data_IF_501126845824
#
_entry.id   IF_501126845824
#
_cell.length_a   1.000
_cell.length_b   1.000
_cell.length_c   1.000
_cell.angle_alpha   90.00
_cell.angle_beta   90.00
_cell.angle_gamma   90.00
#
_symmetry.space_group_name_H-M   'P 1'
#
loop_
_entity.id
_entity.type
_entity.pdbx_description
1 polymer ?
#
# COMPACT_ATOMS: atom_id res chain seq x y z
N UNK A 1 20.21 31.69 -23.43
CA UNK A 1 20.81 31.42 -22.28
C UNK A 1 20.41 30.31 -21.88
N UNK A 2 20.74 28.74 -21.87
CA UNK A 2 20.30 27.48 -21.24
C UNK A 2 21.38 26.54 -20.85
N UNK A 3 20.75 26.43 -19.19
CA UNK A 3 21.50 26.15 -17.89
C UNK A 3 21.48 24.69 -18.58
N UNK A 4 22.20 23.99 -19.05
CA UNK A 4 22.63 22.74 -19.52
C UNK A 4 23.28 21.93 -18.05
N UNK A 5 22.43 21.54 -17.00
CA UNK A 5 22.72 20.90 -15.78
C UNK A 5 22.95 19.51 -16.08
N UNK A 6 24.45 19.38 -15.45
CA UNK A 6 24.81 18.01 -15.98
C UNK A 6 24.49 16.87 -14.73
N UNK A 7 23.62 16.15 -15.11
CA UNK A 7 23.07 15.20 -14.56
C UNK A 7 24.17 14.24 -14.08
N UNK A 8 24.35 14.49 -12.83
CA UNK A 8 25.61 13.58 -12.34
C UNK A 8 24.86 11.92 -11.64
N UNK A 9 25.89 11.11 -12.27
CA UNK A 9 25.16 9.93 -12.03
C UNK A 9 25.09 9.32 -10.54
N UNK A 10 23.56 9.07 -9.71
CA UNK A 10 23.82 8.69 -8.70
C UNK A 10 24.26 7.79 -8.05
N UNK A 11 25.16 7.90 -7.12
CA UNK A 11 26.33 6.45 -6.49
C UNK A 11 25.70 5.33 -6.32
N UNK A 12 26.11 4.34 -6.95
CA UNK A 12 25.90 2.85 -6.51
C UNK A 12 25.31 3.05 -5.34
N UNK A 13 23.80 2.48 -4.30
CA UNK A 13 23.52 2.21 -3.17
C UNK A 13 24.15 1.21 -3.03
N UNK A 14 25.05 0.92 -1.51
CA UNK A 14 25.48 -0.14 -1.16
C UNK A 14 24.35 -0.51 -0.86
N UNK A 15 24.25 -1.86 -0.82
CA UNK A 15 22.85 -2.59 -1.12
C UNK A 15 23.02 -2.73 0.33
N UNK A 16 21.80 -2.54 1.57
CA UNK A 16 21.77 -2.28 2.94
C UNK A 16 22.02 -4.10 3.37
N UNK A 17 22.62 -3.88 4.53
CA UNK A 17 22.77 -5.34 5.07
C UNK A 17 21.73 -6.15 4.94
N UNK A 18 21.56 -7.14 4.57
CA UNK A 18 20.77 -7.91 4.37
C UNK A 18 19.38 -7.69 4.97
N UNK A 19 18.32 -7.44 3.75
CA UNK A 19 17.22 -7.56 3.75
C UNK A 19 16.91 -8.90 4.59
N UNK A 20 16.35 -9.06 5.87
CA UNK A 20 15.73 -10.36 6.30
C UNK A 20 14.61 -10.56 5.35
N UNK A 21 14.73 -11.00 4.33
CA UNK A 21 13.52 -11.80 3.43
C UNK A 21 12.62 -12.11 4.77
N UNK A 22 11.46 -11.26 4.86
CA UNK A 22 10.63 -11.94 5.75
C UNK A 22 10.33 -13.69 5.48
N UNK A 23 11.08 -14.53 6.43
CA UNK A 23 11.29 -15.66 6.22
C UNK A 23 9.61 -15.94 6.16
N UNK A 24 9.12 -17.23 5.18
CA UNK A 24 8.00 -18.12 5.10
C UNK A 24 7.30 -17.70 6.30
N UNK A 25 5.87 -16.85 7.05
CA UNK A 25 5.36 -16.80 8.05
C UNK A 25 4.94 -18.18 8.42
N UNK A 26 5.52 -19.30 8.84
CA UNK A 26 5.25 -20.63 9.34
C UNK A 26 4.30 -20.56 10.39
N UNK A 27 3.67 -21.89 10.51
CA UNK A 27 2.50 -21.85 11.39
C UNK A 27 1.91 -21.15 12.51
N UNK A 28 3.26 -21.73 13.21
CA UNK A 28 3.47 -21.29 14.94
C UNK A 28 3.76 -19.22 14.59
N UNK A 29 4.80 -18.84 14.07
CA UNK A 29 4.72 -17.50 13.55
C UNK A 29 3.80 -16.81 13.09
N UNK A 30 2.58 -17.22 12.40
CA UNK A 30 1.12 -16.89 12.36
C UNK A 30 0.16 -16.85 13.62
N UNK A 31 0.36 -18.08 13.91
CA UNK A 31 -0.53 -18.15 15.18
C UNK A 31 -0.17 -16.82 16.37
N UNK A 32 1.33 -17.02 16.35
CA UNK A 32 1.65 -16.03 17.51
C UNK A 32 1.65 -14.60 16.96
N UNK A 33 1.57 -14.35 15.72
CA UNK A 33 1.27 -12.85 15.01
C UNK A 33 -0.50 -12.67 15.32
N UNK A 34 -1.02 -13.87 14.97
CA UNK A 34 -2.96 -13.40 15.12
C UNK A 34 -2.90 -13.07 16.63
N UNK A 35 -2.71 -13.99 17.80
CA UNK A 35 -3.12 -13.87 19.32
C UNK A 35 -2.23 -12.56 20.02
N UNK A 36 -1.46 -11.84 19.57
CA UNK A 36 -0.89 -10.72 19.62
C UNK A 36 -1.40 -9.54 19.42
N UNK A 37 -1.85 -9.40 17.81
CA UNK A 37 -2.81 -8.68 17.25
C UNK A 37 -4.17 -8.68 18.12
N UNK A 38 -4.12 -9.86 18.22
CA UNK A 38 -5.89 -9.74 19.12
C UNK A 38 -5.84 -9.32 20.54
N UNK A 39 -4.66 -9.65 20.98
CA UNK A 39 -4.37 -8.69 22.48
C UNK A 39 -3.99 -7.10 22.13
N UNK A 40 -2.97 -6.94 21.14
CA UNK A 40 -3.46 -5.44 20.69
C UNK A 40 -5.06 -4.96 20.51
N UNK A 41 -6.03 -5.40 19.92
CA UNK A 41 -7.09 -5.40 19.92
C UNK A 41 -8.18 -5.41 20.49
N UNK A 42 -7.90 -5.89 21.79
CA UNK A 42 -8.44 -6.24 23.07
C UNK A 42 -8.07 -5.06 23.95
N UNK A 43 -6.66 -4.09 24.14
CA UNK A 43 -6.48 -3.13 24.85
C UNK A 43 -7.27 -2.20 24.28
N UNK A 44 -7.18 -1.91 22.79
CA UNK A 44 -8.03 -1.06 22.04
C UNK A 44 -9.39 -1.04 22.09
N UNK A 45 -10.06 -1.84 22.87
CA UNK A 45 -11.26 -2.12 23.43
C UNK A 45 -12.33 -2.60 21.96
N UNK A 46 -11.41 -3.54 21.01
CA UNK A 46 -12.17 -4.42 19.88
C UNK A 46 -12.35 -5.67 20.65
N UNK A 47 -13.53 -6.42 20.17
CA UNK A 47 -13.88 -7.83 20.47
C UNK A 47 -14.85 -7.90 22.00
N UNK A 48 -14.91 -6.89 22.59
CA UNK A 48 -15.89 -6.90 24.01
C UNK A 48 -17.41 -6.85 22.96
N UNK A 49 -18.18 -8.03 22.62
CA UNK A 49 -19.63 -8.03 22.39
C UNK A 49 -20.48 -7.53 23.42
N UNK A 50 -19.68 -7.72 24.39
CA UNK A 50 -20.15 -7.93 26.39
C UNK A 50 -20.58 -6.49 26.64
N UNK A 51 -21.81 -6.05 26.77
CA UNK A 51 -22.22 -4.78 27.40
C UNK A 51 -22.02 -4.43 28.95
N UNK A 52 -20.76 -3.64 28.44
CA UNK A 52 -20.14 -3.66 30.47
C UNK A 52 -18.48 -3.00 29.99
N UNK A 53 -17.71 -3.69 28.91
CA UNK A 53 -16.20 -3.13 28.49
C UNK A 53 -16.25 -1.50 28.35
N UNK A 54 -16.54 -0.47 29.17
CA UNK A 54 -16.37 1.07 29.39
C UNK A 54 -15.21 0.65 28.61
N UNK A 55 -14.73 1.28 27.45
CA UNK A 55 -13.72 1.94 26.73
C UNK A 55 -13.33 3.29 27.73
N UNK A 56 -12.75 2.67 28.61
CA UNK A 56 -11.49 3.86 29.80
C UNK A 56 -10.56 4.12 28.56
N UNK A 57 -10.89 5.31 28.09
CA UNK A 57 -9.68 6.17 27.19
C UNK A 57 -8.31 6.10 28.31
N UNK A 58 -7.63 4.81 29.24
CA UNK A 58 -6.68 4.86 29.83
C UNK A 58 -5.80 5.19 29.13
N UNK A 59 -4.51 6.26 29.17
CA UNK A 59 -3.68 6.14 28.39
C UNK A 59 -2.29 5.20 28.99
N UNK A 60 -2.82 4.55 30.01
CA UNK A 60 -1.40 3.34 30.14
C UNK A 60 -1.90 2.10 29.51
N UNK A 61 -3.39 1.96 28.82
CA UNK A 61 -3.30 0.82 28.11
C UNK A 61 -2.09 1.08 26.53
N UNK A 62 -2.33 2.01 25.80
CA UNK A 62 -1.06 2.39 25.45
C UNK A 62 0.18 2.04 25.84
N UNK A 63 0.85 2.10 26.98
CA UNK A 63 1.65 1.35 27.67
C UNK A 63 2.38 0.30 28.11
N UNK A 64 0.86 -0.66 28.27
CA UNK A 64 0.84 -1.95 28.62
C UNK A 64 1.39 -2.49 27.44
N UNK A 65 0.56 -1.97 26.02
CA UNK A 65 0.51 -2.43 24.66
C UNK A 65 1.90 -2.71 24.81
N UNK A 66 2.74 -1.64 24.62
CA UNK A 66 4.28 -1.32 24.67
C UNK A 66 5.14 -2.17 25.11
N UNK A 67 4.34 -2.85 26.54
CA UNK A 67 5.27 -4.08 27.51
C UNK A 67 5.05 -5.91 26.78
N UNK A 68 3.86 -5.50 26.14
CA UNK A 68 3.91 -6.76 25.42
C UNK A 68 4.87 -7.01 23.92
N UNK A 69 5.76 -7.76 24.10
CA UNK A 69 6.91 -8.05 23.21
C UNK A 69 5.41 -8.78 21.89
N UNK A 70 5.63 -7.85 20.99
CA UNK A 70 5.96 -8.99 19.50
C UNK A 70 5.98 -10.04 19.21
N UNK A 71 6.11 -10.93 17.86
CA UNK A 71 6.41 -11.97 17.84
C UNK A 71 7.81 -11.01 17.20
N UNK A 72 9.16 -12.40 17.51
CA UNK A 72 10.42 -12.12 16.97
C UNK A 72 10.33 -11.45 15.51
N UNK A 73 9.60 -12.46 14.55
CA UNK A 73 9.68 -11.95 13.06
C UNK A 73 9.17 -10.68 12.78
N UNK A 74 7.96 -9.95 13.56
CA UNK A 74 7.56 -8.59 13.89
C UNK A 74 8.77 -7.64 14.30
N UNK A 75 9.41 -7.91 15.29
CA UNK A 75 10.47 -7.17 16.33
C UNK A 75 11.41 -7.15 14.99
N UNK A 76 11.98 -7.81 14.31
CA UNK A 76 13.30 -7.77 13.18
C UNK A 76 13.28 -7.59 11.82
N UNK A 77 11.67 -7.57 11.50
CA UNK A 77 11.60 -7.54 9.88
C UNK A 77 11.17 -5.97 10.02
N UNK A 78 11.43 -5.57 8.49
CA UNK A 78 11.43 -4.26 8.12
C UNK A 78 10.54 -4.29 7.25
N UNK A 79 9.37 -3.19 6.98
CA UNK A 79 8.58 -3.11 5.90
C UNK A 79 7.26 -1.67 6.16
N UNK A 80 5.80 -2.15 6.08
CA UNK A 80 5.06 -1.86 6.26
C UNK A 80 3.59 -2.36 6.38
N UNK A 81 3.10 -1.86 7.40
CA UNK A 81 1.74 -2.74 7.70
C UNK A 81 0.24 -1.67 7.54
N UNK A 82 -0.31 -2.74 6.42
CA UNK A 82 -1.86 -2.20 6.39
C UNK A 82 -2.92 -2.96 6.67
N UNK A 83 -3.96 -2.30 8.09
CA UNK A 83 -4.65 -3.31 8.70
C UNK A 83 -6.44 -2.54 8.31
N UNK A 84 -7.43 -3.62 7.99
CA UNK A 84 -8.32 -3.37 7.62
C UNK A 84 -9.39 -3.44 9.22
N UNK A 85 -10.31 -3.38 9.24
CA UNK A 85 -11.29 -3.45 10.47
C UNK A 85 -12.64 -3.60 8.96
N UNK A 86 -13.33 -5.03 9.34
CA UNK A 86 -14.44 -6.02 8.64
C UNK A 86 -15.38 -6.14 9.93
N UNK A 87 -16.62 -5.96 9.15
CA UNK A 87 -17.70 -6.72 10.20
C UNK A 87 -18.39 -7.69 9.21
N UNK A 88 -18.90 -8.54 8.74
CA UNK A 88 -19.78 -9.56 8.05
C UNK A 88 -19.28 -9.68 6.76
N UNK A 89 -17.45 -9.13 6.56
CA UNK A 89 -16.75 -9.55 5.20
C UNK A 89 -16.77 -8.07 4.90
N UNK A 90 -17.60 -6.78 5.11
CA UNK A 90 -17.75 -5.53 5.01
C UNK A 90 -16.59 -4.84 5.50
N UNK A 91 -16.30 -3.39 4.37
CA UNK A 91 -14.80 -3.25 5.09
C UNK A 91 -15.54 -2.00 6.29
N UNK A 92 -14.86 -1.77 6.93
CA UNK A 92 -15.89 -0.69 8.42
C UNK A 92 -14.72 0.40 8.54
N UNK A 93 -13.37 0.23 8.28
CA UNK A 93 -12.05 1.43 8.20
C UNK A 93 -10.83 0.26 7.67
N UNK A 94 -9.93 1.28 7.47
CA UNK A 94 -8.48 0.64 7.01
C UNK A 94 -7.81 1.81 7.76
N UNK A 95 -6.20 1.56 7.89
CA UNK A 95 -5.15 2.13 7.38
C UNK A 95 -4.05 1.61 7.61
N UNK A 96 -2.90 2.61 7.00
CA UNK A 96 -1.66 1.94 6.43
C UNK A 96 -0.65 2.57 8.03
N UNK A 97 0.07 1.67 8.70
CA UNK A 97 1.21 1.89 9.31
C UNK A 97 1.96 2.56 8.43
N UNK A 98 3.53 3.30 9.07
CA UNK A 98 4.78 4.02 8.46
C UNK A 98 5.29 2.80 7.78
N UNK A 99 6.32 3.21 7.29
CA UNK A 99 7.26 2.03 6.69
C UNK A 99 8.75 2.21 7.87
N UNK A 100 9.25 1.07 8.29
CA UNK A 100 9.91 0.83 9.38
C UNK A 100 9.89 -0.49 9.93
N UNK A 101 10.12 -0.72 11.36
CA UNK A 101 9.70 -1.70 12.01
C UNK A 101 8.53 -2.00 12.03
N UNK A 102 8.13 -3.42 11.84
CA UNK A 102 6.62 -4.22 11.55
C UNK A 102 5.73 -3.89 12.72
N UNK A 103 6.34 -3.97 13.81
CA UNK A 103 5.71 -4.11 15.13
C UNK A 103 5.03 -3.06 15.69
N UNK A 104 5.89 -1.70 15.23
CA UNK A 104 5.10 -0.84 15.32
C UNK A 104 4.49 -0.17 14.38
N UNK A 105 4.83 -0.67 13.40
CA UNK A 105 3.86 -0.13 12.05
C UNK A 105 2.64 -1.05 11.68
N UNK A 106 2.21 -2.20 12.72
CA UNK A 106 1.00 -2.84 13.17
C UNK A 106 0.04 -1.83 14.03
N UNK A 107 0.98 -1.95 14.91
CA UNK A 107 0.46 -0.71 16.26
C UNK A 107 -0.26 0.68 15.82
N UNK A 108 0.49 1.50 15.04
CA UNK A 108 0.13 2.78 14.09
C UNK A 108 -0.94 2.51 13.15
N UNK A 109 -1.28 1.57 12.68
CA UNK A 109 -2.38 0.88 11.25
C UNK A 109 -3.10 0.56 12.27
N UNK A 110 -2.99 -0.28 13.01
CA UNK A 110 -4.49 -0.58 14.32
C UNK A 110 -4.81 0.83 14.91
N UNK A 111 -4.58 0.82 15.74
CA UNK A 111 -4.85 2.46 16.43
C UNK A 111 -5.33 3.16 15.21
N UNK A 112 -5.19 3.54 14.20
CA UNK A 112 -5.69 4.37 13.34
C UNK A 112 -6.28 3.96 12.57
N UNK A 113 -7.10 3.03 12.24
CA UNK A 113 -7.94 1.83 11.82
C UNK A 113 -9.32 2.05 13.04
N UNK A 114 -8.82 1.61 14.07
CA UNK A 114 -9.84 1.63 15.37
C UNK A 114 -10.33 3.18 15.27
N UNK A 115 -9.32 3.96 15.47
CA UNK A 115 -10.01 5.62 15.45
C UNK A 115 -10.87 6.14 14.41
N UNK A 116 -10.21 5.63 13.53
CA UNK A 116 -11.10 5.88 12.11
C UNK A 116 -12.64 5.46 11.98
N UNK A 117 -12.89 3.72 12.42
CA UNK A 117 -14.23 3.53 12.53
C UNK A 117 -14.55 4.40 13.71
N UNK A 118 -14.47 4.52 15.04
CA UNK A 118 -14.68 5.34 15.91
C UNK A 118 -15.95 6.54 15.39
N UNK A 119 -14.99 7.44 14.63
CA UNK A 119 -15.29 8.55 14.10
C UNK A 119 -16.04 8.85 12.89
N UNK A 120 -16.34 7.22 12.07
CA UNK A 120 -16.94 7.13 11.16
C UNK A 120 -18.83 7.42 12.14
N UNK A 121 -19.69 8.35 11.44
CA UNK A 121 -20.74 8.66 12.17
C UNK A 121 -21.73 7.42 11.52
N UNK A 122 -22.11 6.43 12.05
CA UNK A 122 -23.36 5.80 11.41
C UNK A 122 -24.85 6.62 12.02
N UNK A 123 -25.44 6.56 10.92
CA UNK A 123 -26.59 7.23 10.26
C UNK A 123 -28.06 7.15 11.03
N UNK A 124 -27.30 5.91 12.18
CA UNK A 124 -28.67 5.10 13.09
C UNK A 124 -28.34 4.47 14.17
N UNK A 125 -27.28 4.88 14.65
CA UNK A 125 -26.79 4.52 15.87
C UNK A 125 -25.95 2.95 15.66
N UNK A 126 -26.03 2.25 15.11
CA UNK A 126 -25.88 0.81 15.12
C UNK A 126 -24.82 0.57 13.74
N UNK A 127 -23.32 0.82 14.54
CA UNK A 127 -22.54 0.53 14.07
C UNK A 127 -21.95 -0.74 13.94
N UNK A 128 -21.64 -1.55 12.73
CA UNK A 128 -21.60 -2.65 12.95
C UNK A 128 -20.40 -2.68 13.19
N UNK A 129 -20.13 -3.51 14.51
CA UNK A 129 -19.20 -4.18 15.18
C UNK A 129 -18.05 -4.82 14.25
N UNK A 130 -16.38 -4.81 14.34
CA UNK A 130 -15.57 -5.61 13.40
C UNK A 130 -15.85 -7.34 14.11
N UNK A 131 -16.01 -8.34 13.35
CA UNK A 131 -15.44 -9.17 13.82
C UNK A 131 -13.89 -9.88 13.17
N UNK A 132 -13.77 -9.22 12.17
CA UNK A 132 -12.04 -9.55 11.62
C UNK A 132 -11.55 -8.81 11.60
N UNK A 133 -9.78 -8.60 11.67
CA UNK A 133 -9.41 -8.20 11.64
C UNK A 133 -8.56 -8.65 10.10
N UNK A 134 -8.26 -7.64 9.07
CA UNK A 134 -7.23 -8.23 7.86
C UNK A 134 -5.81 -7.61 8.52
N UNK A 135 -5.00 -8.02 8.05
CA UNK A 135 -3.80 -7.76 8.00
C UNK A 135 -2.99 -8.04 6.76
N UNK A 136 -1.87 -7.23 6.47
CA UNK A 136 -1.34 -7.53 5.32
C UNK A 136 0.41 -6.59 5.96
N UNK A 137 1.01 -7.21 6.13
CA UNK A 137 2.85 -7.22 6.31
C UNK A 137 3.14 -6.84 4.64
N UNK A 138 3.29 -5.32 4.07
CA UNK A 138 4.10 -5.19 3.43
C UNK A 138 5.79 -5.49 3.44
N UNK A 139 6.62 -6.06 2.79
CA UNK A 139 8.05 -6.92 2.66
C UNK A 139 8.02 -6.37 1.03
N UNK A 140 9.82 -6.69 1.09
CA UNK A 140 10.62 -6.59 -0.49
C UNK A 140 10.17 -5.34 -1.47
N UNK A 141 10.27 -4.02 -1.05
CA UNK A 141 9.66 -3.53 -2.04
C UNK A 141 10.95 -2.96 -3.31
N UNK A 142 10.37 -3.34 -3.80
CA UNK A 142 11.10 -3.28 -5.56
C UNK A 142 10.39 -1.96 -6.72
N UNK A 143 11.79 -0.94 -6.74
CA UNK A 143 11.82 0.13 -7.64
C UNK A 143 11.45 -0.40 -9.00
N UNK A 144 10.15 0.16 -10.04
CA UNK A 144 10.07 0.02 -10.90
C UNK A 144 10.92 1.27 -11.58
N UNK A 145 11.83 0.85 -12.59
CA UNK A 145 12.55 1.35 -13.54
C UNK A 145 11.79 1.63 -14.75
N UNK A 146 11.66 3.61 -14.84
CA UNK A 146 10.86 3.55 -15.92
C UNK A 146 9.68 3.91 -15.71
N UNK A 147 9.00 4.12 -14.93
CA UNK A 147 7.42 4.07 -13.96
C UNK A 147 6.33 4.49 -14.57
N UNK A 148 6.37 4.15 -15.90
CA UNK A 148 5.27 3.86 -16.88
C UNK A 148 3.97 3.50 -16.75
N UNK A 149 2.76 3.84 -17.43
CA UNK A 149 1.30 2.91 -17.37
C UNK A 149 1.91 1.33 -17.50
N UNK A 150 2.67 0.83 -18.92
CA UNK A 150 3.03 -0.18 -18.80
C UNK A 150 3.45 -0.84 -18.14
N UNK A 151 4.80 -0.11 -17.57
CA UNK A 151 5.78 -1.15 -16.84
C UNK A 151 5.23 -1.54 -15.52
N UNK A 152 4.66 -0.59 -14.29
CA UNK A 152 3.36 -0.75 -13.53
C UNK A 152 2.93 -2.17 -13.81
N UNK A 153 2.09 -1.78 -14.95
CA UNK A 153 0.93 -2.81 -15.29
C UNK A 153 1.85 -4.21 -15.44
N UNK A 154 2.93 -4.28 -15.84
CA UNK A 154 3.74 -5.45 -15.79
C UNK A 154 4.05 -6.59 -14.63
N UNK A 155 4.34 -5.37 -13.60
CA UNK A 155 4.70 -5.60 -12.36
C UNK A 155 3.05 -6.22 -11.10
N UNK A 156 2.64 -5.36 -10.95
CA UNK A 156 1.50 -5.72 -10.80
C UNK A 156 -0.07 -6.00 -11.65
N UNK A 157 0.41 -7.00 -12.64
CA UNK A 157 -0.62 -7.37 -13.67
C UNK A 157 -2.09 -8.29 -12.85
N UNK A 158 -2.74 -9.11 -13.58
CA UNK A 158 -3.88 -9.13 -13.07
C UNK A 158 -3.51 -11.00 -12.65
N UNK A 159 -1.89 -11.28 -13.08
CA UNK A 159 -1.88 -12.53 -12.45
C UNK A 159 -1.15 -12.40 -11.27
N UNK A 160 -0.64 -11.28 -10.65
CA UNK A 160 0.02 -11.10 -9.42
C UNK A 160 -1.02 -10.61 -8.50
N UNK A 161 -2.45 -10.31 -9.29
CA UNK A 161 -3.53 -9.48 -7.87
C UNK A 161 -3.70 -10.67 -6.74
N UNK A 162 -3.64 -10.25 -5.95
CA UNK A 162 -3.54 -10.63 -4.29
C UNK A 162 -2.05 -11.22 -3.50
N UNK A 163 -0.92 -11.00 -4.91
CA UNK A 163 0.40 -11.24 -4.25
C UNK A 163 0.88 -9.97 -3.82
N UNK A 164 0.98 -9.21 -5.14
CA UNK A 164 1.52 -7.75 -5.18
C UNK A 164 1.19 -7.00 -4.74
N UNK A 165 1.53 -5.73 -4.18
CA UNK A 165 0.52 -4.42 -3.69
C UNK A 165 1.62 -3.36 -4.99
N UNK A 166 0.85 -2.30 -4.87
CA UNK A 166 1.67 -0.81 -5.24
C UNK A 166 1.76 0.36 -4.80
N UNK A 167 3.24 0.96 -4.83
CA UNK A 167 3.12 2.27 -4.14
C UNK A 167 4.15 3.51 -4.86
N UNK A 168 2.79 4.41 -4.95
CA UNK A 168 3.43 5.60 -5.57
C UNK A 168 3.40 6.76 -5.06
N UNK A 169 4.82 7.53 -5.39
CA UNK A 169 4.81 8.53 -4.96
C UNK A 169 5.66 9.92 -5.52
N UNK A 170 5.13 10.82 -5.58
CA UNK A 170 5.70 11.99 -6.05
C UNK A 170 6.07 13.16 -4.89
N UNK A 171 7.14 13.68 -5.01
CA UNK A 171 7.83 14.45 -4.00
C UNK A 171 6.85 14.34 -2.87
N UNK A 172 6.74 14.79 -1.32
CA UNK A 172 5.90 14.83 0.16
C UNK A 172 4.62 14.92 -0.40
N UNK A 173 3.81 15.52 -1.39
CA UNK A 173 2.57 15.86 -1.45
C UNK A 173 1.83 14.97 -1.78
N UNK A 174 2.51 13.97 -2.52
CA UNK A 174 1.74 12.86 -3.06
C UNK A 174 2.40 11.17 -2.77
N UNK A 175 1.04 10.82 -2.37
CA UNK A 175 2.10 9.65 -2.05
C UNK A 175 0.58 8.30 -1.81
N UNK A 176 0.15 7.63 -2.32
CA UNK A 176 -0.57 6.51 -2.30
C UNK A 176 -0.16 5.09 -2.72
N UNK A 177 -0.40 4.11 -1.80
CA UNK A 177 -0.21 2.91 -0.96
C UNK A 177 -1.53 1.47 -1.59
N UNK A 178 -1.06 0.73 -2.19
CA UNK A 178 -2.00 -0.27 -2.28
C UNK A 178 -1.77 -1.86 -2.16
N UNK A 179 -2.57 -1.96 -0.94
CA UNK A 179 -2.80 -3.61 -0.47
C UNK A 179 -2.95 -4.65 -1.52
N UNK A 180 -2.14 -5.90 -1.00
CA UNK A 180 -3.10 -7.12 -2.50
C UNK A 180 -4.54 -7.29 -2.34
N UNK A 181 -4.70 -7.46 -1.31
CA UNK A 181 -6.52 -7.62 -0.65
C UNK A 181 -7.04 -6.33 -0.73
N UNK A 182 -6.47 -5.11 -0.74
CA UNK A 182 -7.20 -3.72 -1.19
C UNK A 182 -7.52 -3.82 -2.99
N UNK A 183 -6.42 -3.91 -3.17
CA UNK A 183 -6.95 -4.19 -4.66
C UNK A 183 -7.70 -5.15 -5.20
N UNK A 184 -8.15 -6.01 -4.37
CA UNK A 184 -8.87 -7.47 -4.86
C UNK A 184 -10.41 -6.84 -4.48
N UNK A 185 -10.57 -6.34 -2.92
CA UNK A 185 -11.99 -5.82 -2.28
C UNK A 185 -12.46 -4.76 -2.76
N UNK A 186 -11.79 -3.92 -3.56
CA UNK A 186 -11.81 -2.87 -4.33
C UNK A 186 -12.60 -2.78 -6.00
N UNK A 187 -12.26 -4.18 -6.24
CA UNK A 187 -12.02 -4.60 -7.72
C UNK A 187 -11.27 -3.42 -8.01
N UNK A 188 -10.11 -3.24 -8.34
CA UNK A 188 -9.20 -1.85 -7.90
C UNK A 188 -8.41 -2.21 -9.08
N UNK A 189 -8.54 -1.38 -10.16
CA UNK A 189 -8.16 -1.91 -11.99
C UNK A 189 -6.57 -1.02 -11.82
N UNK A 190 -5.48 -1.49 -11.91
CA UNK A 190 -4.31 -0.54 -11.61
C UNK A 190 -4.41 0.36 -12.56
N UNK A 191 -4.68 0.13 -14.12
CA UNK A 191 -4.85 1.38 -14.82
C UNK A 191 -5.63 2.17 -14.33
N UNK A 192 -6.55 2.50 -13.81
CA UNK A 192 -7.35 3.33 -13.30
C UNK A 192 -6.98 4.45 -11.63
N UNK A 193 -6.13 3.27 -11.11
CA UNK A 193 -5.76 3.64 -9.67
C UNK A 193 -4.72 5.00 -10.03
N UNK A 194 -3.38 4.35 -11.30
CA UNK A 194 -2.34 5.21 -11.32
C UNK A 194 -3.00 6.48 -11.98
N UNK A 195 -4.03 6.28 -12.87
CA UNK A 195 -4.59 7.46 -13.68
C UNK A 195 -5.13 8.65 -12.49
N UNK A 196 -5.78 7.94 -11.43
CA UNK A 196 -6.47 8.69 -10.40
C UNK A 196 -5.04 9.19 -9.99
N UNK A 197 -4.07 8.93 -8.95
CA UNK A 197 -3.10 9.23 -8.68
C UNK A 197 -2.23 10.41 -9.65
N UNK A 198 -1.84 10.39 -10.66
CA UNK A 198 -1.78 11.47 -11.60
C UNK A 198 -2.74 12.45 -11.69
N UNK A 199 -3.87 11.92 -11.92
CA UNK A 199 -4.90 13.12 -11.88
C UNK A 199 -4.64 13.83 -11.06
N UNK A 200 -4.84 13.70 -9.53
CA UNK A 200 -4.64 14.15 -8.03
C UNK A 200 -3.34 14.98 -8.10
N UNK A 201 -2.26 14.07 -8.69
CA UNK A 201 -1.18 15.37 -8.81
C UNK A 201 -0.88 15.77 -9.93
N UNK A 202 -1.97 16.43 -10.50
CA UNK A 202 -1.91 17.36 -12.06
C UNK A 202 -0.69 16.90 -12.64
N UNK A 203 -0.47 15.79 -12.65
CA UNK A 203 0.43 15.15 -14.09
C UNK A 203 -0.31 14.40 -14.90
N UNK A 204 0.83 14.28 -16.15
CA UNK A 204 0.33 13.17 -16.91
C UNK A 204 1.82 12.06 -16.75
N UNK A 205 1.63 11.37 -17.17
CA UNK A 205 2.57 9.96 -17.36
C UNK A 205 4.15 10.55 -17.88
N UNK A 206 4.28 11.19 -18.88
CA UNK A 206 5.46 11.44 -19.40
C UNK A 206 5.67 12.63 -18.05
N UNK A 207 5.47 13.47 -17.26
CA UNK A 207 5.43 14.31 -16.36
C UNK A 207 6.07 13.70 -15.14
N UNK A 208 5.05 12.74 -14.70
CA UNK A 208 5.63 11.43 -13.86
C UNK A 208 6.52 11.08 -13.91
N UNK A 209 7.11 10.50 -14.82
CA UNK A 209 8.51 9.92 -14.88
C UNK A 209 9.52 11.35 -15.12
N UNK A 210 9.46 12.61 -15.96
CA UNK A 210 10.42 13.69 -16.22
C UNK A 210 10.66 14.23 -14.60
N UNK A 211 9.75 13.95 -13.69
CA UNK A 211 9.97 14.85 -12.03
C UNK A 211 10.55 13.34 -11.71
N UNK A 212 10.81 12.63 -11.86
CA UNK A 212 11.42 11.29 -11.18
C UNK A 212 10.74 10.87 -9.75
N UNK A 213 9.31 10.65 -9.99
CA UNK A 213 8.28 10.46 -9.34
C UNK A 213 8.77 8.38 -9.39
N UNK A 214 7.83 7.88 -8.10
CA UNK A 214 8.58 6.45 -8.00
C UNK A 214 7.55 5.59 -7.65
N UNK A 215 7.94 4.94 -8.28
CA UNK A 215 6.79 3.86 -8.09
C UNK A 215 7.41 2.38 -7.58
N UNK A 216 6.81 1.65 -7.25
CA UNK A 216 7.34 0.43 -6.04
C UNK A 216 5.81 -0.58 -6.40
N UNK A 217 6.62 -1.76 -6.33
CA UNK A 217 5.68 -3.07 -6.36
C UNK A 217 6.78 -3.82 -4.66
N UNK A 218 5.66 -4.44 -4.19
CA UNK A 218 5.66 -4.84 -2.80
C UNK A 218 5.05 -6.10 -2.99
N UNK A 219 5.62 -7.27 -2.13
CA UNK A 219 4.88 -8.44 -1.62
C UNK A 219 4.14 -8.29 -0.10
N UNK A 220 3.13 -9.06 0.27
CA UNK A 220 2.69 -9.04 1.30
C UNK A 220 2.24 -10.42 1.99
N UNK A 221 2.98 -10.88 3.22
CA UNK A 221 1.70 -11.73 4.15
C UNK A 221 0.52 -11.01 4.38
N UNK A 222 -0.25 -12.15 3.92
CA UNK A 222 -1.70 -11.48 4.82
C UNK A 222 -2.36 -12.38 5.85
N UNK A 223 -3.02 -11.82 6.77
CA UNK A 223 -3.64 -12.79 7.91
C UNK A 223 -5.16 -12.01 7.94
N UNK A 224 -5.73 -13.07 8.63
CA UNK A 224 -6.97 -12.76 8.73
C UNK A 224 -7.51 -13.10 10.54
N UNK A 225 -7.55 -12.15 11.41
CA UNK A 225 -7.88 -12.45 12.41
C UNK A 225 -9.04 -12.64 12.67
N UNK A 226 -9.56 -13.46 13.55
CA UNK A 226 -11.04 -13.11 13.88
C UNK A 226 -11.38 -12.84 14.94
N UNK A 227 -12.27 -12.38 15.84
CA UNK A 227 -12.62 -12.27 16.92
C UNK A 227 -13.55 -13.54 17.28
N UNK A 228 -12.97 -14.05 18.31
CA UNK A 228 -13.90 -15.28 19.60
C UNK A 228 -15.45 -15.02 19.40
N UNK A 229 -16.16 -14.56 18.17
CA UNK A 229 -17.73 -14.58 18.64
C UNK A 229 -18.10 -15.63 17.61
N UNK A 230 -18.23 -16.67 17.50
CA UNK A 230 -19.47 -17.68 17.03
C UNK A 230 -18.85 -17.06 15.14
N UNK A 231 -17.61 -17.48 15.21
CA UNK A 231 -17.47 -17.01 13.20
C UNK A 231 -17.25 -18.53 12.75
N UNK A 232 -17.76 -18.90 11.67
CA UNK A 232 -17.18 -20.19 11.40
C UNK A 232 -16.04 -20.42 11.84
N UNK A 233 -15.82 -21.24 12.79
CA UNK A 233 -14.17 -21.49 13.32
C UNK A 233 -13.77 -21.74 11.70
N UNK A 234 -12.30 -21.97 11.26
CA UNK A 234 -11.31 -22.66 11.23
C UNK A 234 -11.95 -23.94 11.38
N UNK A 235 -12.53 -24.99 11.09
CA UNK A 235 -13.15 -25.93 12.04
C UNK A 235 -12.50 -26.95 11.88
N UNK A 236 -11.90 -26.85 13.89
CA UNK A 236 -10.43 -27.43 14.12
C UNK A 236 -10.19 -28.28 13.29
N UNK A 237 -8.57 -28.16 11.81
CA UNK A 237 -8.14 -28.75 11.81
C UNK A 237 -7.02 -29.52 12.59
N UNK A 238 -7.97 -30.90 12.77
CA UNK A 238 -6.72 -31.50 13.40
C UNK A 238 -6.15 -32.18 12.50
N UNK A 239 -5.05 -31.75 12.75
CA UNK A 239 -3.76 -32.13 12.09
C UNK A 239 -3.78 -33.87 12.63
N UNK A 240 -4.76 -34.58 12.88
CA UNK A 240 -4.27 -36.13 12.33
C UNK A 240 -3.32 -36.28 11.48
N UNK A 241 -2.06 -36.83 11.76
CA UNK A 241 -1.53 -37.35 10.89
C UNK A 241 -2.25 -38.51 10.43
N UNK A 242 -2.91 -38.16 9.22
CA UNK A 242 -2.97 -39.31 8.42
C UNK A 242 -1.43 -39.67 7.78
N UNK A 243 -1.07 -41.02 8.55
CA UNK A 243 -0.53 -41.92 7.72
C UNK A 243 -1.32 -42.37 6.23
N UNK A 244 -0.74 -41.81 5.23
CA UNK A 244 -1.38 -41.81 3.84
C UNK A 244 -0.19 -43.82 3.60
N UNK A 245 -1.51 -44.60 4.46
CA UNK A 245 -1.29 -45.78 3.54
C UNK A 245 -1.38 -45.62 1.84
N UNK A 246 -0.30 -46.72 0.63
CA UNK A 246 -0.38 -46.03 -0.27
C UNK A 246 -1.42 -47.35 -1.47
N UNK A 247 -2.52 -46.42 -0.94
CA UNK A 247 -3.38 -47.31 -2.13
C UNK A 247 -3.44 -46.75 -3.79
N UNK A 248 -3.27 -47.60 -4.57
CA UNK A 248 -3.01 -47.73 -6.11
C UNK A 248 -4.17 -46.39 -6.40
N UNK A 249 -3.75 -45.82 -7.46
CA UNK A 249 -4.54 -44.68 -8.16
C UNK A 249 -4.99 -45.11 -9.63
N UNK A 250 -6.22 -45.21 -9.73
CA UNK A 250 -7.01 -45.70 -10.77
C UNK A 250 -6.82 -44.15 -11.68
N UNK A 251 -7.01 -44.80 -12.74
CA UNK A 251 -6.73 -43.27 -13.82
C UNK A 251 -7.80 -43.05 -14.03
N UNK A 252 -8.40 -41.60 -13.96
CA UNK A 252 -9.18 -40.68 -14.02
C UNK A 252 -9.91 -40.99 -15.95
N UNK A 253 -11.15 -41.38 -16.39
CA UNK A 253 -11.59 -40.90 -17.70
C UNK A 253 -12.04 -40.11 -18.21
N UNK A 254 -11.72 -39.93 -19.23
CA UNK A 254 -11.94 -38.84 -19.73
C UNK A 254 -13.62 -38.29 -20.23
N UNK A 255 -13.98 -36.93 -19.13
CA UNK A 255 -15.30 -36.83 -19.44
C UNK A 255 -15.68 -35.75 -20.40
N UNK A 256 -16.32 -35.49 -21.29
CA UNK A 256 -16.86 -34.88 -22.22
C UNK A 256 -17.41 -33.62 -21.85
N UNK A 257 -16.92 -32.27 -21.84
CA UNK A 257 -17.46 -30.98 -21.76
C UNK A 257 -18.67 -30.53 -22.40
N UNK A 258 -19.25 -30.52 -21.49
CA UNK A 258 -21.04 -29.87 -21.45
C UNK A 258 -21.07 -28.44 -21.82
N UNK A 259 -21.45 -28.22 -23.06
CA UNK A 259 -21.60 -26.32 -23.31
C UNK A 259 -22.26 -25.67 -22.46
N UNK A 260 -22.39 -25.22 -20.95
CA UNK A 260 -23.11 -24.13 -20.52
C UNK A 260 -23.62 -22.98 -20.74
N UNK A 261 -24.94 -23.03 -21.41
CA UNK A 261 -25.34 -21.60 -21.91
C UNK A 261 -25.36 -20.44 -20.35
N UNK A 262 -25.31 -19.38 -20.83
CA UNK A 262 -25.29 -18.61 -19.87
C UNK A 262 -26.92 -17.88 -20.14
N UNK A 263 -27.50 -18.02 -19.13
CA UNK A 263 -28.48 -17.02 -19.24
C UNK A 263 -28.80 -15.80 -18.28
N UNK A 264 -29.27 -14.92 -19.06
CA UNK A 264 -28.66 -13.49 -18.58
C UNK A 264 -29.97 -13.52 -17.14
N UNK A 265 -29.68 -12.79 -16.39
CA UNK A 265 -30.32 -12.14 -14.85
C UNK A 265 -30.87 -10.82 -15.57
N UNK A 266 -31.61 -10.68 -15.95
CA UNK A 266 -32.82 -9.19 -15.65
C UNK A 266 -32.77 -8.52 -14.86
N UNK A 267 -31.87 -7.38 -14.45
CA UNK A 267 -32.44 -6.60 -13.08
C UNK A 267 -33.82 -5.85 -13.13
N UNK A 268 -34.27 -5.95 -11.86
CA UNK A 268 -36.16 -5.16 -11.40
C UNK A 268 -35.39 -3.61 -11.34
N UNK A 269 -36.29 -3.16 -12.55
CA UNK A 269 -36.34 -1.65 -11.99
C UNK A 269 -36.42 -0.92 -11.24
N UNK A 270 -35.92 -0.56 -10.47
CA UNK A 270 -36.47 0.07 -9.36
C UNK A 270 -36.17 2.08 -9.53
N UNK A 271 -37.09 2.43 -9.30
CA UNK A 271 -37.22 4.39 -9.51
C UNK A 271 -36.35 5.05 -9.42
N UNK A 272 -36.40 5.89 -10.38
CA UNK A 272 -35.29 7.04 -9.66
C UNK A 272 -36.28 8.01 -9.01
N UNK A 273 -35.98 8.70 -8.01
CA UNK A 273 -36.46 9.39 -7.18
C UNK A 273 -35.41 10.26 -7.31
N UNK A 274 -35.80 11.99 -8.26
CA UNK A 274 -34.42 12.55 -8.09
C UNK A 274 -34.49 13.86 -6.80
N UNK A 275 -33.32 13.50 -6.28
CA UNK A 275 -32.47 14.58 -5.01
C UNK A 275 -32.56 16.08 -6.00
N UNK A 276 -32.59 17.22 -5.51
CA UNK A 276 -31.97 18.12 -6.20
C UNK A 276 -30.27 18.92 -6.09
N UNK A 277 -29.88 18.74 -6.92
CA UNK A 277 -28.64 19.36 -7.75
C UNK A 277 -28.58 20.72 -6.50
N UNK A 278 -27.47 20.56 -5.61
CA UNK A 278 -26.67 22.31 -4.96
C UNK A 278 -26.18 22.43 -6.14
N UNK A 279 -25.95 23.72 -6.55
CA UNK A 279 -25.37 24.48 -7.81
C UNK A 279 -23.99 24.83 -7.43
N UNK A 280 -22.93 24.50 -7.53
CA UNK A 280 -22.00 24.69 -7.39
C UNK A 280 -21.35 26.35 -8.14
N UNK A 281 -20.33 26.88 -6.79
CA UNK A 281 -20.37 28.64 -7.84
C UNK A 281 -19.30 28.20 -9.05
N UNK A 282 -19.40 28.93 -9.76
CA UNK A 282 -18.88 29.48 -11.05
C UNK A 282 -17.24 29.22 -10.70
N UNK A 283 -16.25 29.05 -11.61
CA UNK A 283 -15.42 29.16 -11.86
C UNK A 283 -14.62 30.45 -12.11
N UNK A 284 -13.72 31.63 -11.31
CA UNK A 284 -13.73 33.01 -11.47
C UNK A 284 -12.38 32.42 -13.42
N UNK A 285 -13.29 33.06 -13.96
CA UNK A 285 -12.45 32.98 -16.05
C UNK A 285 -10.86 33.97 -15.22
N UNK A 286 -9.85 33.36 -16.23
CA UNK A 286 -8.61 33.98 -16.09
C UNK A 286 -8.75 35.40 -16.62
N UNK A 287 -8.10 36.29 -16.20
CA UNK A 287 -7.61 37.69 -17.15
C UNK A 287 -6.50 37.50 -17.83
N UNK A 288 -7.23 38.29 -19.15
CA UNK A 288 -6.59 38.26 -20.07
C UNK A 288 -4.84 39.07 -19.75
N UNK A 289 -3.48 38.68 -20.61
CA UNK A 289 -2.20 39.80 -19.68
C UNK A 289 -2.56 40.86 -20.58
N UNK A 290 -2.57 41.66 -20.12
CA UNK A 290 -2.45 42.71 -20.94
C UNK A 290 -1.28 43.11 -21.67
N UNK A 291 -1.62 44.01 -22.62
CA UNK A 291 -0.37 44.06 -23.50
C UNK A 291 0.43 45.62 -23.30
N UNK A 292 1.93 45.39 -22.95
CA UNK A 292 2.83 46.37 -23.37
C UNK A 292 3.73 46.32 -24.28
N UNK A 293 3.38 46.73 -25.14
CA UNK A 293 4.43 47.28 -26.61
C UNK A 293 5.37 48.19 -25.84
N UNK A 294 6.51 48.51 -25.59
CA UNK A 294 7.79 49.03 -26.54
C UNK A 294 9.07 49.70 -25.95
N UNK A 295 10.36 49.47 -26.10
CA UNK A 295 10.76 50.26 -27.25
C UNK A 295 12.41 49.33 -26.69
N UNK A 296 13.31 49.75 -27.95
CA UNK A 296 14.51 49.79 -27.88
C UNK A 296 15.57 48.50 -28.16
N UNK A 297 15.75 48.33 -29.46
CA UNK A 297 17.40 47.61 -29.71
C UNK A 297 18.42 48.85 -29.91
N UNK A 298 19.33 48.77 -30.30
CA UNK A 298 20.05 47.84 -30.16
C UNK A 298 22.02 48.20 -29.75
N UNK A 299 22.79 47.42 -29.15
CA UNK A 299 24.07 47.56 -29.04
C UNK A 299 24.80 45.88 -29.49
N UNK A 300 26.07 46.26 -30.49
CA UNK A 300 26.89 45.02 -31.11
C UNK A 300 27.71 45.25 -29.56
N UNK A 301 28.50 44.17 -29.22
CA UNK A 301 29.68 43.74 -28.73
C UNK A 301 29.84 42.19 -29.43
N UNK A 302 31.01 42.51 -29.94
CA UNK A 302 31.84 40.96 -30.17
C UNK A 302 32.66 40.91 -28.94
N UNK A 303 32.95 39.67 -28.27
CA UNK A 303 34.05 39.25 -27.53
C UNK A 303 34.41 38.03 -27.69
N UNK A 304 35.23 37.58 -28.28
CA UNK A 304 36.02 36.68 -28.46
C UNK A 304 36.31 36.04 -27.33
N UNK A 305 35.60 34.68 -26.54
CA UNK A 305 36.06 34.25 -25.69
C UNK A 305 37.33 33.15 -25.71
N UNK A 306 38.29 33.29 -25.13
CA UNK A 306 39.27 31.99 -25.55
C UNK A 306 39.21 31.03 -24.22
N UNK A 307 38.93 30.43 -24.45
CA UNK A 307 39.14 29.03 -23.15
C UNK A 307 40.58 28.89 -22.28
N UNK A 308 40.63 28.95 -21.59
CA UNK A 308 42.01 28.68 -20.71
C UNK A 308 41.95 26.95 -20.64
N UNK A 309 43.29 26.45 -21.25
CA UNK A 309 44.04 24.85 -20.93
C UNK A 309 43.10 24.48 -19.62
N UNK A 310 42.54 23.28 -19.94
CA UNK A 310 42.84 22.08 -18.61
C UNK A 310 43.89 22.04 -17.56
N UNK A 311 43.67 22.05 -16.34
CA UNK A 311 44.85 21.75 -15.42
C UNK A 311 45.59 20.05 -15.07
N UNK A 312 47.06 20.22 -15.50
CA UNK A 312 47.78 19.24 -15.90
C UNK A 312 47.21 17.94 -14.56
N UNK A 313 47.18 16.77 -14.62
CA UNK A 313 47.04 15.72 -13.67
C UNK A 313 48.64 15.90 -13.20
N UNK A 314 48.23 16.06 -11.57
CA UNK A 314 49.65 15.54 -10.98
C UNK A 314 49.79 13.75 -10.41
N UNK A 315 50.66 13.66 -11.02
CA UNK A 315 51.26 12.26 -10.01
C UNK A 315 51.38 12.02 -8.72
N UNK A 316 50.31 10.83 -8.49
CA UNK A 316 49.84 10.05 -7.21
C UNK A 316 51.71 10.09 -6.88
N UNK A 317 51.96 10.22 -5.37
CA UNK A 317 52.99 9.75 -4.46
C UNK A 317 52.98 7.92 -4.25
N UNK A 318 53.91 7.24 -4.40
CA UNK A 318 53.87 5.71 -4.42
C UNK A 318 54.29 5.64 -3.00
N UNK A 319 53.64 4.98 -2.30
CA UNK A 319 53.73 4.43 -0.81
C UNK A 319 54.84 3.69 -0.80
N UNK A 320 55.56 3.54 0.37
CA UNK A 320 56.29 2.89 0.68
C UNK A 320 56.13 1.45 1.02
N UNK A 321 56.32 0.01 0.74
CA UNK A 321 56.42 -1.34 1.45
C UNK A 321 57.46 -1.49 2.22
N UNK A 322 56.42 -1.54 3.40
CA UNK A 322 56.85 -2.75 4.31
C UNK A 322 56.86 -3.73 3.91
#
# INVERSE_FOLDING_TARGET
MGASGCFEPRAKRDLLPEEIALAEFGPEQTAATGAWVLSLAGELGLGAAGEGASASGDPGALARLREQRAPKELRRGRGAAYVALRGQGVLLAEAWGPEGELDESVRVALDDAVSAWRAGKGGDGSKPAPDTIELDLAHAFHVIEGPTLKNIRAQVSNRNLGIRGLELRMGEEHFERWAPTMMIARNLKVRHGVKHFWKQAGVDEQQFVVRGAQARWFEAHQFLVYFDGDGPGPGTSSVAAAESDAGEVSKPRRGRARKVERRHWARPGGERERAPTRAWPPTPSPRPPTRRRADRSPSCFAATSTCPPAPSARPRPRSPRR
#
